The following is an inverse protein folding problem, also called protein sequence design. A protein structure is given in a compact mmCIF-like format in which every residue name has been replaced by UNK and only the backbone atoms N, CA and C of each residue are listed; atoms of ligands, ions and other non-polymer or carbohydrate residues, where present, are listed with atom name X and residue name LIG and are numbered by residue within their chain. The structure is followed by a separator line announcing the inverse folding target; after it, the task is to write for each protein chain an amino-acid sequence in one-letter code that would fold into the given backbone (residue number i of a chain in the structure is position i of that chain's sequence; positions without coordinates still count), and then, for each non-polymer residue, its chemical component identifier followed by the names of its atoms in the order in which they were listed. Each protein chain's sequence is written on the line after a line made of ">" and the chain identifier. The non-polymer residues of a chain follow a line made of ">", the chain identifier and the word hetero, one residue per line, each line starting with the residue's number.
data_IF_170561707110
#
_entry.id   IF_170561707110
#
_cell.length_a   1.000
_cell.length_b   1.000
_cell.length_c   1.000
_cell.angle_alpha   90.00
_cell.angle_beta   90.00
_cell.angle_gamma   90.00
#
_symmetry.space_group_name_H-M   'P 1'
#
loop_
_entity.id
_entity.type
_entity.pdbx_description
1 polymer ?
#
# COMPACT_ATOMS: atom_id res chain seq x y z
N UNK A 1 -1.68 -13.13 -5.07
CA UNK A 1 -2.42 -12.01 -5.13
C UNK A 1 -1.67 -11.03 -5.00
N UNK A 2 -2.31 -9.94 -5.91
CA UNK A 2 -1.45 -8.70 -6.39
C UNK A 2 -2.63 -7.53 -5.77
N UNK A 3 -1.97 -6.58 -4.89
CA UNK A 3 -2.58 -5.67 -4.89
C UNK A 3 -2.19 -4.31 -5.47
N UNK A 4 -3.02 -3.42 -5.92
CA UNK A 4 -2.49 -2.19 -6.97
C UNK A 4 -2.96 -1.06 -5.71
N UNK A 5 -2.01 0.18 -5.52
CA UNK A 5 -2.96 0.94 -4.54
C UNK A 5 -2.50 2.44 -5.54
N UNK A 6 -3.37 3.42 -5.90
CA UNK A 6 -3.44 4.68 -6.03
C UNK A 6 -3.25 5.68 -5.54
N UNK A 7 -2.14 6.28 -5.15
CA UNK A 7 -1.80 7.73 -4.38
C UNK A 7 -1.39 8.59 -4.90
N UNK A 8 -1.59 9.67 -4.43
CA UNK A 8 -1.04 11.15 -5.71
C UNK A 8 0.40 11.34 -5.17
N UNK A 9 0.81 11.19 -3.85
CA UNK A 9 1.93 11.23 -3.69
C UNK A 9 2.59 9.88 -3.31
N UNK A 10 3.81 9.90 -3.09
CA UNK A 10 4.57 8.56 -2.17
C UNK A 10 4.80 8.57 -1.08
N UNK A 11 4.59 9.81 -0.35
CA UNK A 11 4.60 10.36 1.11
C UNK A 11 3.47 9.91 1.72
N UNK A 12 2.50 10.10 1.19
CA UNK A 12 1.04 9.54 1.57
C UNK A 12 0.97 8.52 1.53
N UNK A 13 1.40 7.68 1.08
CA UNK A 13 1.28 5.89 1.25
C UNK A 13 2.71 5.15 2.40
N UNK A 14 3.51 5.90 2.23
CA UNK A 14 4.72 5.57 3.04
C UNK A 14 4.91 5.67 4.29
N UNK A 15 4.35 7.58 4.95
CA UNK A 15 3.85 7.79 5.83
C UNK A 15 2.37 7.73 6.29
N UNK A 16 2.08 8.60 5.63
CA UNK A 16 0.81 9.46 6.05
C UNK A 16 -0.54 7.84 6.30
N UNK A 17 -0.53 6.79 5.44
CA UNK A 17 -1.10 5.97 5.58
C UNK A 17 -0.36 4.63 6.77
N UNK A 18 0.81 4.97 6.51
CA UNK A 18 1.62 3.56 7.40
C UNK A 18 1.37 3.73 8.95
N UNK A 19 1.42 5.63 9.11
CA UNK A 19 1.37 5.91 10.49
C UNK A 19 -0.28 5.73 10.91
N UNK A 20 -1.37 6.27 10.24
CA UNK A 20 -2.77 6.35 10.65
C UNK A 20 -2.81 4.87 11.46
N UNK A 21 -4.29 5.11 12.03
CA UNK A 21 -4.66 4.22 12.83
C UNK A 21 -5.53 3.34 11.28
N UNK A 22 -5.43 3.87 10.31
CA UNK A 22 -6.02 2.55 8.65
C UNK A 22 -5.37 1.72 8.55
N UNK A 23 -4.10 2.22 8.85
CA UNK A 23 -3.24 1.14 8.52
C UNK A 23 -3.46 -0.62 9.46
N UNK A 24 -3.63 -0.13 11.29
CA UNK A 24 -3.92 -1.91 11.93
C UNK A 24 -5.34 -2.00 11.47
N UNK A 25 -6.22 -1.33 10.96
CA UNK A 25 -7.30 -1.92 10.42
C UNK A 25 -7.36 -2.33 9.26
N UNK A 26 -6.25 -2.29 7.96
CA UNK A 26 -5.99 -2.89 6.37
C UNK A 26 -5.49 -3.91 7.59
N UNK A 27 -4.01 -3.76 7.94
CA UNK A 27 -3.42 -5.01 8.33
C UNK A 27 -4.59 -6.24 8.97
N UNK A 28 -5.25 -6.02 9.81
CA UNK A 28 -6.32 -6.34 10.66
C UNK A 28 -7.18 -7.65 9.86
N UNK A 29 -7.46 -6.91 8.65
CA UNK A 29 -8.16 -7.82 7.41
C UNK A 29 -7.23 -8.93 6.34
N UNK A 30 -6.40 -7.99 5.93
CA UNK A 30 -5.57 -8.48 5.24
C UNK A 30 -4.22 -9.55 5.20
N UNK A 31 -3.86 -9.68 6.77
CA UNK A 31 -2.61 -10.09 7.32
C UNK A 31 -3.18 -11.72 7.40
N UNK A 32 -4.27 -11.99 7.57
CA UNK A 32 -4.48 -13.48 7.49
C UNK A 32 -4.08 -14.30 5.90
N UNK A 33 -4.52 -13.39 4.92
CA UNK A 33 -4.35 -14.22 3.59
C UNK A 33 -2.88 -13.55 3.20
N UNK A 34 -1.69 -13.38 3.76
CA UNK A 34 -0.05 -13.39 3.74
C UNK A 34 0.25 -14.41 3.90
N UNK A 35 0.97 -15.49 3.41
CA UNK A 35 1.72 -16.29 3.59
C UNK A 35 3.16 -15.98 4.22
N UNK A 36 3.61 -14.98 3.82
CA UNK A 36 4.74 -14.11 4.27
C UNK A 36 4.44 -12.39 3.98
N UNK A 37 5.41 -11.73 4.40
CA UNK A 37 5.20 -10.07 4.27
C UNK A 37 5.25 -9.60 3.11
N UNK A 38 4.30 -8.87 2.56
CA UNK A 38 4.18 -8.71 0.93
C UNK A 38 5.64 -7.67 0.56
N UNK A 39 5.90 -7.77 -0.58
CA UNK A 39 7.08 -6.75 -1.86
C UNK A 39 6.47 -5.59 -1.97
N UNK A 40 6.79 -4.68 -1.43
CA UNK A 40 6.12 -3.27 -2.19
C UNK A 40 6.53 -2.52 -3.35
N UNK A 41 6.78 -2.30 -4.02
CA UNK A 41 7.08 -1.64 -5.43
C UNK A 41 6.33 -0.42 -5.79
N UNK A 42 6.93 0.90 -5.51
CA UNK A 42 6.55 2.15 -5.90
C UNK A 42 6.61 2.24 -7.82
N UNK A 43 5.77 2.83 -8.21
CA UNK A 43 5.67 2.47 -9.31
C UNK A 43 5.27 4.47 -10.09
N UNK A 44 5.76 5.16 -11.04
CA UNK A 44 5.73 6.67 -11.81
C UNK A 44 4.79 6.40 -12.16
N UNK A 45 3.92 6.87 -13.08
CA UNK A 45 3.56 6.98 -14.54
C UNK A 45 3.87 7.63 -15.35
N UNK A 46 4.71 7.45 -16.26
CA UNK A 46 5.58 7.86 -17.43
C UNK A 46 5.22 8.29 -18.51
N UNK A 47 3.27 8.03 -18.72
CA UNK A 47 2.88 9.20 -19.22
C UNK A 47 1.27 8.58 -19.29
N UNK A 48 0.75 9.77 -19.78
CA UNK A 48 -0.75 9.67 -19.37
C UNK A 48 -1.34 10.07 -20.54
N UNK A 49 -1.42 9.79 -22.00
CA UNK A 49 -2.12 9.81 -23.40
C UNK A 49 -3.29 10.80 -22.99
#
# INVERSE_FOLDING_TARGET
>A
MILKIATFDIKEQSIGFRESPLFTQWRAILSPHFQNPPIAEHFQTINKI
#
